data_IF_198409132197
#
_entry.id   IF_198409132197
#
_cell.length_a   1.000
_cell.length_b   1.000
_cell.length_c   1.000
_cell.angle_alpha   90.00
_cell.angle_beta   90.00
_cell.angle_gamma   90.00
#
_symmetry.space_group_name_H-M   'P 1'
#
loop_
_entity.id
_entity.type
_entity.pdbx_description
1 polymer ?
#
# COMPACT_ATOMS: atom_id res chain seq x y z
N UNK A 1 -3.50 -11.72 -1.34
CA UNK A 1 -2.83 -10.62 -0.78
C UNK A 1 -3.12 -9.61 -2.45
N UNK A 2 -3.29 -8.43 -2.40
CA UNK A 2 -2.70 -7.50 -3.15
C UNK A 2 -1.07 -7.06 -3.61
N UNK A 3 -0.40 -7.18 -4.44
CA UNK A 3 1.05 -7.07 -5.02
C UNK A 3 0.89 -5.92 -6.07
N UNK A 4 1.56 -5.04 -5.38
CA UNK A 4 1.98 -4.08 -6.25
C UNK A 4 3.42 -3.23 -6.43
N UNK A 5 4.23 -3.68 -7.53
CA UNK A 5 5.57 -3.32 -8.11
C UNK A 5 5.93 -1.67 -7.49
N UNK A 6 7.24 -1.93 -7.94
CA UNK A 6 7.97 -0.56 -7.74
C UNK A 6 7.83 -0.25 -9.35
N UNK A 7 8.61 1.32 -9.58
CA UNK A 7 8.93 1.66 -10.94
C UNK A 7 9.81 0.74 -11.76
N UNK A 8 9.90 0.78 -13.10
CA UNK A 8 10.39 -0.41 -13.42
C UNK A 8 10.54 -2.41 -13.09
N UNK A 9 9.11 -1.97 -12.27
CA UNK A 9 9.17 -3.76 -11.88
C UNK A 9 7.71 -4.12 -12.82
N UNK A 10 7.63 -5.89 -12.45
CA UNK A 10 6.58 -6.34 -13.07
C UNK A 10 5.84 -6.80 -12.11
N UNK A 11 5.06 -7.93 -12.34
CA UNK A 11 4.10 -8.49 -11.77
C UNK A 11 4.59 -9.78 -10.70
N UNK A 12 5.95 -10.31 -10.75
CA UNK A 12 6.40 -11.29 -10.27
C UNK A 12 7.71 -10.30 -9.11
N UNK A 13 7.98 -9.30 -8.87
CA UNK A 13 8.92 -8.72 -8.24
C UNK A 13 8.35 -8.61 -6.55
N UNK A 14 7.33 -8.86 -6.13
CA UNK A 14 6.73 -8.83 -5.12
C UNK A 14 6.65 -10.02 -4.57
N UNK A 15 6.13 -11.49 -5.09
CA UNK A 15 5.84 -12.82 -5.01
C UNK A 15 6.79 -13.13 -3.99
N UNK A 16 8.20 -13.42 -4.20
CA UNK A 16 8.70 -13.87 -3.19
C UNK A 16 8.76 -13.34 -2.14
N UNK A 17 8.17 -11.85 -1.62
CA UNK A 17 8.56 -11.24 -0.78
C UNK A 17 7.19 -11.87 0.18
N UNK A 18 6.16 -11.37 -0.56
CA UNK A 18 4.31 -11.83 -0.27
C UNK A 18 4.68 -13.33 0.39
N UNK A 19 5.23 -14.48 -0.04
CA UNK A 19 5.45 -15.86 0.18
C UNK A 19 6.02 -15.89 1.31
N UNK A 20 7.09 -14.69 1.74
CA UNK A 20 7.48 -15.14 3.22
C UNK A 20 6.47 -14.34 4.27
N UNK A 21 5.95 -13.25 3.91
CA UNK A 21 5.40 -12.50 4.88
C UNK A 21 4.29 -13.41 4.87
N UNK A 22 3.31 -14.29 4.44
CA UNK A 22 1.89 -14.91 5.04
C UNK A 22 1.99 -16.01 3.72
N UNK A 23 2.87 -17.15 4.05
CA UNK A 23 3.07 -18.64 3.46
C UNK A 23 1.84 -19.23 2.95
N UNK A 24 1.36 -19.44 2.37
CA UNK A 24 -0.05 -19.95 0.91
C UNK A 24 -0.86 -19.16 1.25
N UNK A 25 -0.57 -17.11 1.17
CA UNK A 25 -1.75 -16.86 1.30
C UNK A 25 -2.24 -16.68 -0.64
N UNK A 26 -3.08 -16.47 -1.32
CA UNK A 26 -3.77 -16.49 -2.67
C UNK A 26 -3.22 -14.59 -2.95
N UNK A 27 -2.82 -14.88 -3.78
CA UNK A 27 -2.08 -13.22 -4.60
C UNK A 27 -2.44 -12.92 -6.05
N UNK A 28 -2.55 -11.82 -5.73
CA UNK A 28 -3.49 -11.25 -6.87
C UNK A 28 -2.47 -9.72 -6.94
N UNK A 29 -0.88 -9.87 -8.16
CA UNK A 29 -0.49 -9.17 -9.07
C UNK A 29 -0.72 -8.47 -10.14
N UNK A 30 -0.99 -7.46 -10.38
CA UNK A 30 -0.94 -6.92 -11.50
C UNK A 30 0.20 -6.11 -11.82
N UNK A 31 0.51 -5.97 -13.22
CA UNK A 31 1.38 -4.86 -13.64
C UNK A 31 0.77 -3.65 -13.82
N UNK A 32 1.86 -2.50 -13.17
CA UNK A 32 1.06 -1.33 -13.30
C UNK A 32 0.97 -0.99 -15.03
N UNK A 33 0.13 -0.31 -15.67
CA UNK A 33 -0.24 0.02 -16.61
C UNK A 33 0.38 1.48 -17.40
N UNK A 34 0.84 2.10 -16.48
CA UNK A 34 1.59 3.44 -16.71
C UNK A 34 2.57 2.86 -17.31
N UNK A 35 3.26 3.42 -19.18
CA UNK A 35 4.78 3.02 -19.14
C UNK A 35 5.53 4.84 -19.12
N UNK A 36 6.48 4.86 -18.51
CA UNK A 36 7.09 6.21 -18.35
C UNK A 36 8.64 5.89 -19.13
N UNK A 37 8.63 5.87 -20.38
CA UNK A 37 9.93 5.60 -21.26
C UNK A 37 9.96 4.19 -21.23
N UNK A 38 9.19 3.20 -21.11
CA UNK A 38 9.90 1.50 -21.07
C UNK A 38 9.55 1.22 -19.59
N UNK A 39 9.50 2.10 -18.58
CA UNK A 39 9.39 1.89 -17.43
C UNK A 39 7.96 1.59 -16.51
N UNK A 40 7.54 0.34 -16.29
CA UNK A 40 5.99 0.17 -15.82
C UNK A 40 5.79 0.66 -14.67
N UNK A 41 4.70 1.47 -14.13
CA UNK A 41 4.14 2.35 -13.13
C UNK A 41 2.72 2.32 -12.95
N UNK A 42 2.21 2.28 -11.62
CA UNK A 42 0.84 2.26 -11.85
C UNK A 42 0.12 3.54 -11.88
N UNK A 43 0.80 4.91 -11.91
CA UNK A 43 0.10 5.78 -12.22
C UNK A 43 1.74 7.12 -12.52
N UNK A 44 1.15 8.12 -13.08
CA UNK A 44 2.10 9.19 -13.91
C UNK A 44 2.67 10.22 -12.65
N UNK A 45 4.28 10.70 -12.97
CA UNK A 45 4.79 11.26 -12.11
C UNK A 45 4.99 12.82 -13.64
N UNK A 46 5.09 13.81 -12.40
CA UNK A 46 5.68 15.10 -13.91
C UNK A 46 7.49 15.23 -13.26
N UNK A 47 7.71 14.53 -12.50
CA UNK A 47 9.33 14.62 -11.70
C UNK A 47 9.36 13.70 -10.74
N UNK A 48 10.90 13.54 -10.23
CA UNK A 48 10.61 12.71 -9.50
C UNK A 48 10.48 13.25 -8.07
N UNK A 49 9.16 12.57 -7.46
CA UNK A 49 8.73 13.20 -6.03
C UNK A 49 7.75 14.01 -6.64
N UNK A 50 7.17 14.50 -8.04
CA UNK A 50 6.20 15.09 -8.01
C UNK A 50 4.87 14.21 -9.09
N UNK A 51 4.43 13.93 -8.40
CA UNK A 51 3.04 13.09 -9.01
C UNK A 51 2.45 13.50 -9.94
N UNK A 52 1.43 12.92 -10.47
CA UNK A 52 0.27 13.37 -10.96
C UNK A 52 -1.17 13.06 -10.02
N UNK A 53 -1.30 13.73 -9.63
CA UNK A 53 -2.42 13.85 -8.34
C UNK A 53 -4.06 12.96 -9.45
N UNK A 54 -4.09 13.57 -10.22
CA UNK A 54 -5.47 13.15 -10.62
C UNK A 54 -5.59 12.02 -11.70
N UNK A 55 -4.37 11.10 -11.60
CA UNK A 55 -4.01 9.83 -12.11
C UNK A 55 -3.96 9.49 -11.11
N UNK A 56 -3.00 9.60 -10.40
CA UNK A 56 -3.18 8.77 -9.20
C UNK A 56 -4.53 8.51 -8.52
N UNK A 57 -5.16 9.53 -8.82
CA UNK A 57 -6.77 9.12 -8.14
C UNK A 57 -7.37 8.14 -9.02
N UNK A 58 -7.54 8.44 -10.73
CA UNK A 58 -8.09 7.68 -11.73
C UNK A 58 -7.49 6.39 -11.32
N UNK A 59 -5.96 5.89 -11.40
CA UNK A 59 -5.47 4.83 -11.34
C UNK A 59 -5.71 3.85 -10.05
N UNK A 60 -6.29 4.86 -8.77
CA UNK A 60 -6.73 3.52 -7.77
C UNK A 60 -7.76 3.32 -7.66
N UNK A 61 -9.36 4.33 -8.29
CA UNK A 61 -10.14 3.88 -8.04
C UNK A 61 -10.22 2.79 -9.75
N UNK A 62 -9.47 2.97 -10.63
CA UNK A 62 -9.66 1.56 -11.75
C UNK A 62 -9.19 0.19 -10.85
N UNK A 63 -7.77 0.10 -10.22
CA UNK A 63 -7.21 -0.68 -9.06
C UNK A 63 -8.24 -1.35 -8.64
N UNK A 64 -9.29 -0.26 -7.90
CA UNK A 64 -10.24 -1.24 -6.87
C UNK A 64 -11.28 -1.31 -7.73
N UNK A 65 -11.59 -1.40 -8.77
CA UNK A 65 -12.59 -2.18 -9.61
C UNK A 65 -12.11 -3.44 -10.44
N UNK A 66 -10.69 -3.30 -10.36
CA UNK A 66 -9.91 -4.44 -10.97
C UNK A 66 -10.18 -5.69 -9.75
N UNK A 67 -9.22 -5.04 -8.55
CA UNK A 67 -9.07 -6.46 -7.63
C UNK A 67 -10.39 -6.64 -7.11
N UNK A 68 -11.69 -5.67 -7.22
CA UNK A 68 -13.31 -6.40 -6.83
C UNK A 68 -13.30 -7.59 -8.14
N UNK A 69 -13.30 -7.00 -9.59
CA UNK A 69 -13.52 -8.27 -10.15
C UNK A 69 -12.64 -9.00 -10.69
N UNK A 70 -11.61 -9.07 -10.17
CA UNK A 70 -10.09 -10.51 -9.85
C UNK A 70 -10.83 -11.19 -8.73
N UNK A 71 -11.10 -10.67 -7.24
CA UNK A 71 -11.68 -11.46 -6.39
C UNK A 71 -12.76 -12.51 -6.66
N UNK A 72 -13.83 -11.44 -7.32
CA UNK A 72 -14.52 -12.50 -8.11
C UNK A 72 -14.88 -13.45 -8.69
N UNK A 73 -13.71 -13.71 -9.67
CA UNK A 73 -13.79 -14.00 -11.02
C UNK A 73 -12.75 -15.30 -10.07
N UNK A 74 -12.42 -15.34 -9.16
CA UNK A 74 -11.73 -16.34 -8.64
C UNK A 74 -12.22 -16.82 -7.66
N UNK A 75 -12.96 -16.58 -6.94
CA UNK A 75 -14.22 -17.26 -5.87
C UNK A 75 -13.25 -16.18 -4.68
N UNK A 76 -12.42 -15.54 -4.61
CA UNK A 76 -12.31 -15.33 -3.11
C UNK A 76 -12.88 -13.71 -2.48
N UNK A 77 -12.72 -14.00 -1.65
CA UNK A 77 -13.94 -12.82 -0.60
C UNK A 77 -12.53 -11.88 -0.78
N UNK A 78 -13.21 -10.43 -0.84
CA UNK A 78 -12.29 -9.67 -0.35
C UNK A 78 -11.91 -9.01 1.36
N UNK A 79 -12.73 -9.54 2.42
CA UNK A 79 -12.45 -9.89 3.61
C UNK A 79 -11.10 -10.09 3.90
N UNK A 80 -10.23 -9.38 4.53
CA UNK A 80 -8.86 -9.79 5.03
C UNK A 80 -7.64 -9.84 3.97
N UNK A 81 -8.57 -8.70 2.62
CA UNK A 81 -7.48 -8.82 1.40
C UNK A 81 -6.43 -7.18 2.48
N UNK A 82 -5.08 -7.90 2.38
CA UNK A 82 -4.09 -7.46 2.49
C UNK A 82 -3.41 -6.36 1.31
N UNK A 83 -2.65 -5.40 1.35
CA UNK A 83 -1.70 -5.38 0.03
C UNK A 83 -0.74 -4.78 0.04
N UNK A 84 0.28 -5.39 -0.58
CA UNK A 84 2.02 -5.21 -0.46
C UNK A 84 2.16 -4.32 -1.36
N UNK A 85 2.81 -3.21 -0.92
CA UNK A 85 3.40 -2.27 -2.33
C UNK A 85 4.87 -1.62 -2.11
N UNK A 86 5.51 -1.21 -3.13
CA UNK A 86 6.76 -1.30 -3.29
C UNK A 86 6.83 0.55 -3.70
N UNK A 87 7.95 1.26 -3.11
CA UNK A 87 8.19 2.50 -3.73
C UNK A 87 6.24 2.84 -4.75
N UNK A 88 6.90 3.19 -5.87
CA UNK A 88 5.33 3.56 -6.94
C UNK A 88 4.16 2.57 -6.38
N UNK A 89 4.00 1.82 -5.97
CA UNK A 89 3.23 0.20 -5.63
C UNK A 89 2.56 0.86 -4.58
N UNK A 90 3.65 0.91 -3.87
CA UNK A 90 2.90 1.92 -1.88
C UNK A 90 2.39 2.44 -2.16
N UNK A 91 3.11 3.87 -2.80
CA UNK A 91 1.96 4.85 -2.99
C UNK A 91 0.69 4.70 -3.61
N UNK A 92 0.84 3.82 -4.74
CA UNK A 92 -1.01 3.48 -5.22
C UNK A 92 -1.40 2.47 -4.18
N UNK A 93 -0.86 1.82 -3.16
CA UNK A 93 -1.61 0.75 -2.12
C UNK A 93 -2.07 1.96 -0.80
N UNK A 94 -1.46 2.74 -0.80
CA UNK A 94 -2.16 3.71 0.41
C UNK A 94 -3.17 4.84 -0.35
N UNK A 95 -2.81 5.02 -1.16
CA UNK A 95 -4.38 5.79 -1.81
C UNK A 95 -5.32 5.09 -2.75
N UNK A 96 -5.48 3.47 -2.59
CA UNK A 96 -6.61 2.72 -2.65
C UNK A 96 -7.04 2.36 -1.31
N UNK A 97 -6.54 2.53 -0.59
CA UNK A 97 -6.95 2.38 1.01
C UNK A 97 -7.66 3.63 1.41
N UNK A 98 -7.15 5.12 0.83
CA UNK A 98 -7.87 6.27 0.91
C UNK A 98 -8.99 6.49 -0.05
N UNK A 99 -9.10 5.98 -0.99
CA UNK A 99 -10.39 6.02 -1.90
C UNK A 99 -11.30 5.11 -1.76
N UNK A 100 -10.91 3.72 -1.28
CA UNK A 100 -11.48 2.82 -1.15
C UNK A 100 -11.29 2.05 0.22
N UNK A 101 -11.69 2.94 1.44
CA UNK A 101 -11.28 2.42 3.08
C UNK A 101 -11.60 1.05 3.50
N UNK A 102 -12.75 0.47 2.54
CA UNK A 102 -13.20 -0.87 2.82
C UNK A 102 -13.07 -1.99 1.97
N UNK A 103 -12.07 -1.86 1.09
CA UNK A 103 -11.59 -2.86 0.16
C UNK A 103 -10.26 -3.15 0.81
N UNK A 104 -9.27 -2.50 1.63
CA UNK A 104 -8.31 -3.41 2.32
C UNK A 104 -8.31 -3.14 4.00
N UNK A 105 -8.16 -4.01 4.64
CA UNK A 105 -8.18 -4.83 5.98
C UNK A 105 -6.75 -4.13 6.07
N UNK A 106 -5.50 -4.18 5.61
CA UNK A 106 -4.37 -3.56 5.74
C UNK A 106 -3.51 -3.19 4.87
N UNK A 107 -2.05 -2.23 5.03
CA UNK A 107 -1.62 -2.54 4.13
C UNK A 107 0.15 -2.45 4.26
N UNK A 108 1.12 -3.06 3.83
CA UNK A 108 2.30 -3.03 3.34
C UNK A 108 2.91 -2.47 2.95
N UNK A 109 3.50 -1.23 3.24
CA UNK A 109 4.26 -0.03 2.49
C UNK A 109 5.53 0.25 2.55
N UNK A 110 5.99 -0.28 1.69
CA UNK A 110 7.57 -0.49 1.60
C UNK A 110 8.40 0.39 0.89
N UNK A 111 8.97 2.04 1.43
CA UNK A 111 9.51 2.67 0.86
C UNK A 111 8.40 4.42 0.28
N UNK A 112 7.26 4.26 0.76
CA UNK A 112 6.34 4.88 0.74
C UNK A 112 6.61 6.42 0.54
N UNK A 113 6.02 7.40 0.04
CA UNK A 113 6.05 8.79 0.25
C UNK A 113 4.90 9.34 0.12
N UNK A 114 4.37 10.47 1.30
CA UNK A 114 3.25 11.37 1.27
C UNK A 114 3.78 11.79 -0.43
N UNK A 115 2.28 12.11 -1.37
CA UNK A 115 2.43 12.16 -2.20
C UNK A 115 1.81 13.53 -2.86
N UNK A 116 1.25 14.49 -1.31
CA UNK A 116 0.87 15.56 -1.35
C UNK A 116 1.70 16.33 -0.12
N UNK A 117 0.61 17.69 -0.05
CA UNK A 117 1.07 18.87 1.03
C UNK A 117 -0.38 18.32 2.04
N UNK A 118 -0.12 17.98 3.44
CA UNK A 118 -1.67 17.76 4.12
C UNK A 118 -2.37 18.54 4.08
N UNK A 119 -2.47 19.76 3.71
CA UNK A 119 -3.67 20.79 3.25
C UNK A 119 -4.45 20.80 2.01
N UNK A 120 -3.54 19.65 1.23
CA UNK A 120 -4.18 19.74 -0.18
C UNK A 120 -5.23 18.04 -0.32
N UNK A 121 -6.15 18.17 -0.12
CA UNK A 121 -6.38 16.94 -0.14
C UNK A 121 -7.41 16.11 -1.51
N UNK A 122 -6.54 16.08 -2.60
CA UNK A 122 -7.13 15.81 -3.89
C UNK A 122 -7.73 14.17 -4.06
N UNK A 123 -7.19 13.76 -2.87
CA UNK A 123 -7.87 12.17 -2.57
C UNK A 123 -9.17 11.98 -2.49
N UNK A 124 -10.11 13.17 -1.62
CA UNK A 124 -11.02 12.86 -1.08
C UNK A 124 -12.29 13.44 -1.91
N UNK A 125 -12.05 14.20 -3.44
CA UNK A 125 -12.43 15.17 -4.01
C UNK A 125 -13.48 16.11 -3.41
N UNK A 126 -12.66 16.77 -2.61
CA UNK A 126 -12.84 18.29 -1.38
C UNK A 126 -14.25 17.92 -0.42
N UNK A 127 -14.16 16.27 -0.12
CA UNK A 127 -15.12 15.79 1.17
C UNK A 127 -14.34 15.64 2.10
N UNK A 128 -15.02 15.49 3.35
CA UNK A 128 -14.20 15.03 4.86
C UNK A 128 -13.51 14.03 4.68
N UNK A 129 -12.01 14.49 5.00
CA UNK A 129 -10.84 12.97 4.82
C UNK A 129 -11.54 11.62 5.17
N UNK A 130 -11.04 10.37 4.93
CA UNK A 130 -11.74 9.20 4.61
C UNK A 130 -11.80 8.53 6.09
N UNK A 131 -12.24 8.15 7.23
CA UNK A 131 -12.61 7.38 8.02
C UNK A 131 -11.39 6.28 7.88
N UNK A 132 -10.66 5.75 7.99
CA UNK A 132 -9.52 4.86 8.43
C UNK A 132 -9.32 3.98 9.09
N UNK A 133 -10.21 4.15 9.90
CA UNK A 133 -10.13 3.18 11.30
C UNK A 133 -10.38 1.47 11.13
N UNK A 134 -10.62 1.04 10.10
CA UNK A 134 -10.97 -0.09 9.45
C UNK A 134 -9.33 -0.67 8.93
N UNK A 135 -8.91 0.08 9.22
CA UNK A 135 -7.45 -0.11 8.10
C UNK A 135 -5.95 -0.21 9.04
N UNK A 136 -5.59 -1.30 8.90
CA UNK A 136 -3.90 -1.30 9.48
C UNK A 136 -3.03 -1.13 8.52
N UNK A 137 -1.94 -0.30 8.85
CA UNK A 137 -1.26 0.19 7.72
C UNK A 137 0.75 -0.30 8.56
N UNK A 138 1.41 -0.94 8.01
CA UNK A 138 2.51 -0.91 8.17
C UNK A 138 3.95 -0.38 7.56
N UNK A 139 4.42 0.91 7.63
CA UNK A 139 5.23 1.38 6.68
C UNK A 139 6.29 1.14 6.89
N UNK A 140 7.20 0.42 6.21
CA UNK A 140 8.84 0.10 6.39
C UNK A 140 9.77 1.40 5.80
N UNK A 141 10.29 2.15 5.89
CA UNK A 141 11.55 3.29 5.33
C UNK A 141 12.49 3.03 5.83
N UNK A 142 13.83 2.79 4.84
CA UNK A 142 15.05 3.35 4.93
C UNK A 142 15.77 4.92 5.43
N UNK A 143 16.36 4.72 6.67
CA UNK A 143 16.89 6.09 7.13
C UNK A 143 17.92 6.27 5.98
N UNK A 144 18.11 5.92 5.39
CA UNK A 144 19.28 6.52 4.38
C UNK A 144 18.76 6.29 2.74
N UNK A 145 17.59 6.60 2.74
CA UNK A 145 16.52 6.24 1.50
C UNK A 145 16.91 7.92 1.35
N UNK A 146 17.32 8.10 -0.23
CA UNK A 146 17.60 9.25 -0.98
C UNK A 146 16.32 9.41 -2.00
N UNK A 147 15.62 8.42 -1.95
CA UNK A 147 14.57 8.71 -3.26
C UNK A 147 13.04 8.90 -2.27
N UNK A 148 12.83 8.39 -1.29
CA UNK A 148 11.87 8.39 -0.14
C UNK A 148 12.67 9.03 0.94
N UNK A 149 12.61 10.04 0.92
CA UNK A 149 13.50 10.53 1.99
C UNK A 149 12.60 10.45 3.60
N UNK A 150 13.43 10.14 4.32
CA UNK A 150 12.81 9.61 5.85
C UNK A 150 11.74 10.43 6.21
N UNK A 151 11.32 11.43 6.30
CA UNK A 151 10.48 12.84 6.68
C UNK A 151 9.06 12.42 6.06
N UNK A 152 9.44 12.02 4.71
CA UNK A 152 8.31 11.87 3.68
C UNK A 152 7.26 10.91 4.82
N UNK A 153 7.87 9.13 5.07
CA UNK A 153 7.26 8.37 5.81
C UNK A 153 6.56 8.74 7.15
N UNK A 154 7.38 9.84 7.13
CA UNK A 154 6.59 10.01 8.69
C UNK A 154 5.36 11.00 8.81
N UNK A 155 5.27 11.83 7.35
CA UNK A 155 4.27 12.42 7.07
C UNK A 155 3.53 11.85 7.31
N UNK A 156 3.10 10.68 5.88
CA UNK A 156 2.30 9.68 6.00
C UNK A 156 2.13 8.81 6.92
N UNK A 157 2.88 8.75 7.70
CA UNK A 157 2.13 7.84 9.24
C UNK A 157 1.43 8.73 9.80
N UNK A 158 1.67 10.12 9.58
CA UNK A 158 1.21 11.12 10.64
C UNK A 158 -0.45 11.07 10.17
N UNK A 159 -0.14 11.08 8.95
CA UNK A 159 -1.29 11.77 8.11
C UNK A 159 -2.43 10.63 8.08
N UNK A 160 -1.90 9.41 8.06
CA UNK A 160 -3.26 8.09 8.24
C UNK A 160 -3.25 8.02 9.51
N UNK A 161 -2.44 8.05 10.54
CA UNK A 161 -2.77 8.22 11.89
C UNK A 161 -4.53 9.10 12.00
N UNK A 162 -3.76 10.11 11.71
CA UNK A 162 -4.93 11.41 11.81
C UNK A 162 -6.57 11.15 11.25
N UNK A 163 -6.27 10.09 10.59
CA UNK A 163 -7.93 9.64 9.60
C UNK A 163 -8.03 8.12 10.52
N UNK A 164 -7.63 7.96 11.33
CA UNK A 164 -7.46 6.31 12.45
C UNK A 164 -7.41 5.54 11.85
N UNK A 165 -6.27 5.12 10.60
CA UNK A 165 -5.50 3.77 10.14
C UNK A 165 -4.35 3.71 11.58
N UNK A 166 -5.07 2.60 12.21
CA UNK A 166 -3.79 1.84 12.75
C UNK A 166 -2.42 1.50 12.29
N UNK A 167 -1.87 2.84 12.14
CA UNK A 167 -0.48 2.98 11.55
C UNK A 167 0.78 2.39 12.26
N UNK A 168 1.69 1.74 12.20
CA UNK A 168 2.88 1.24 12.19
C UNK A 168 4.15 1.93 11.58
N UNK A 169 4.98 2.73 12.45
CA UNK A 169 6.52 2.98 11.17
C UNK A 169 7.78 2.20 11.67
N UNK A 170 8.30 1.26 10.85
CA UNK A 170 9.21 0.28 10.90
C UNK A 170 10.22 1.10 10.34
N UNK A 171 11.58 1.39 10.68
CA UNK A 171 12.42 2.12 10.72
C UNK A 171 13.83 1.04 10.10
N UNK A 172 14.63 0.33 9.32
CA UNK A 172 15.96 -0.14 8.87
C UNK A 172 16.77 0.55 8.49
N UNK A 173 18.35 0.51 8.59
CA UNK A 173 18.91 1.49 8.38
C UNK A 173 19.63 1.33 6.94
N UNK A 174 18.99 0.56 6.16
CA UNK A 174 19.26 0.95 5.05
C UNK A 174 18.60 2.19 3.71
N UNK A 175 19.14 2.07 2.35
CA UNK A 175 18.25 2.63 1.39
C UNK A 175 16.84 2.26 1.16
N UNK A 176 16.87 3.00 -0.07
CA UNK A 176 15.61 2.72 -0.82
C UNK A 176 14.73 1.46 -0.64
N UNK A 177 15.62 0.06 -0.66
CA UNK A 177 15.02 -1.37 -0.87
C UNK A 177 14.95 -1.71 0.62
N UNK A 178 13.85 -2.30 0.62
CA UNK A 178 13.29 -3.16 2.44
C UNK A 178 14.69 -4.22 2.53
N UNK A 179 15.30 -4.05 3.83
CA UNK A 179 16.24 -4.89 4.12
C UNK A 179 15.72 -6.19 5.16
N UNK A 180 16.12 -6.90 5.38
CA UNK A 180 15.89 -8.11 6.15
C UNK A 180 15.20 -7.89 7.26
N UNK A 181 15.64 -6.53 8.06
CA UNK A 181 15.00 -6.11 9.10
C UNK A 181 13.44 -6.03 8.83
N UNK A 182 13.14 -4.94 7.53
CA UNK A 182 12.24 -4.50 7.39
C UNK A 182 11.09 -5.70 7.22
N UNK A 183 11.63 -6.71 6.15
CA UNK A 183 10.71 -8.01 6.05
C UNK A 183 10.28 -8.77 7.23
N UNK A 184 11.24 -9.10 7.92
CA UNK A 184 10.76 -9.49 9.58
C UNK A 184 9.80 -8.90 10.63
N UNK A 185 9.96 -7.60 10.47
CA UNK A 185 8.94 -7.10 11.11
C UNK A 185 7.48 -6.80 10.53
N UNK A 186 7.78 -6.88 8.93
CA UNK A 186 6.45 -6.99 7.88
C UNK A 186 5.85 -8.67 8.38
N UNK A 187 6.61 -9.65 8.73
CA UNK A 187 6.23 -10.99 8.78
C UNK A 187 5.07 -10.69 10.31
N UNK A 188 6.02 -9.94 10.88
CA UNK A 188 5.53 -10.03 12.42
C UNK A 188 4.30 -9.50 12.40
N UNK A 189 3.69 -8.31 11.32
CA UNK A 189 2.99 -7.12 11.57
C UNK A 189 2.00 -8.20 10.70
N UNK A 190 2.06 -8.54 9.46
CA UNK A 190 1.28 -9.29 9.10
C UNK A 190 0.72 -10.91 10.35
N UNK A 191 1.22 -11.29 10.75
CA UNK A 191 1.06 -12.50 11.62
C UNK A 191 -0.22 -11.96 12.50
N UNK A 192 0.42 -10.40 13.17
CA UNK A 192 -1.05 -10.05 14.39
C UNK A 192 -2.51 -9.84 13.73
N UNK A 193 -1.98 -8.56 12.41
CA UNK A 193 -3.05 -8.63 11.70
C UNK A 193 -4.17 -9.89 11.09
N UNK A 194 -3.58 -10.88 10.95
CA UNK A 194 -4.35 -12.19 10.59
C UNK A 194 -5.00 -12.50 11.89
N UNK A 195 -4.67 -12.53 13.07
CA UNK A 195 -4.83 -13.07 13.61
C UNK A 195 -6.04 -12.27 14.60
N UNK A 196 -6.04 -11.11 14.36
CA UNK A 196 -7.26 -9.81 14.64
C UNK A 196 -8.28 -10.01 13.43
N UNK A 197 -7.98 -10.36 12.61
CA UNK A 197 -9.05 -10.50 11.90
C UNK A 197 -9.63 -12.00 11.83
N UNK A 198 -9.11 -12.90 12.32
CA UNK A 198 -9.92 -14.01 12.34
C UNK A 198 -10.94 -14.34 13.45
N UNK A 199 -9.95 -13.76 14.81
CA UNK A 199 -10.93 -13.30 15.60
C UNK A 199 -12.66 -12.37 15.57
N UNK A 200 -11.95 -11.59 15.10
CA UNK A 200 -13.81 -10.47 14.37
C UNK A 200 -14.74 -11.86 14.00
N UNK A 201 -14.09 -12.49 13.24
CA UNK A 201 -14.88 -13.64 12.26
C UNK A 201 -16.15 -14.49 13.43
N UNK A 202 -15.24 -14.72 14.59
CA UNK A 202 -15.85 -15.68 15.42
C UNK A 202 -16.59 -15.10 16.50
N UNK A 203 -16.52 -13.67 16.15
CA UNK A 203 -17.47 -12.83 17.72
C UNK A 203 -19.31 -12.29 16.76
N UNK A 204 -19.13 -12.72 15.61
CA UNK A 204 -20.48 -12.39 15.31
C UNK A 204 -21.49 -13.48 15.77
N UNK A 205 -22.86 -13.39 16.42
CA UNK A 205 -22.93 -14.50 16.94
C UNK A 205 -24.40 -15.21 15.78
#
# INVERSE_FOLDING_TARGET
MLLLHGTDGDEHDLVTIASQLAPGAALLSPRGTVDESGQPRFFCRHAEGVFDLDDLVARADELTAWTRAACAAYARPLDGLVAVGFANGANMAWATAVRAPWLLRGAVLLAPMLAFEPTDTPLTDGRPGPDLSSVAVLIAAGRADGTAPPAAAERLAAWLTDRGAATQLCWHPGGHHPDPTALVEARAWMTRLRAAIGSDDRAVP
#
